data_IF_166374513179
#
_entry.id   IF_166374513179
#
_cell.length_a   1.000
_cell.length_b   1.000
_cell.length_c   1.000
_cell.angle_alpha   90.00
_cell.angle_beta   90.00
_cell.angle_gamma   90.00
#
_symmetry.space_group_name_H-M   'P 1'
#
loop_
_entity.id
_entity.type
_entity.pdbx_description
1 polymer ?
#
# COMPACT_ATOMS: atom_id res chain seq x y z
N UNK A 1 12.29 -12.62 -0.63
CA UNK A 1 11.26 -11.37 -1.05
C UNK A 1 11.87 -10.66 -1.40
N UNK A 2 11.69 -9.40 -0.40
CA UNK A 2 12.25 -8.00 -0.48
C UNK A 2 13.65 -7.95 -0.92
N UNK A 3 14.65 -8.39 -0.69
CA UNK A 3 16.36 -8.29 -1.88
C UNK A 3 15.89 -8.42 -3.27
N UNK A 4 15.21 -9.23 -3.49
CA UNK A 4 14.91 -9.86 -4.94
C UNK A 4 13.65 -8.65 -5.80
N UNK A 5 12.50 -8.16 -4.76
CA UNK A 5 11.96 -7.00 -5.12
C UNK A 5 12.63 -5.84 -5.42
N UNK A 6 13.60 -5.44 -4.55
CA UNK A 6 14.32 -4.26 -5.13
C UNK A 6 15.48 -4.10 -5.99
N UNK A 7 15.97 -5.51 -5.96
CA UNK A 7 16.81 -5.44 -7.19
C UNK A 7 16.14 -5.68 -8.79
N UNK A 8 14.61 -5.98 -8.69
CA UNK A 8 13.87 -5.69 -10.16
C UNK A 8 13.23 -4.62 -10.00
N UNK A 9 12.90 -3.77 -8.99
CA UNK A 9 12.87 -2.33 -9.34
C UNK A 9 13.33 -1.16 -9.45
N UNK A 10 13.13 -0.58 -10.51
CA UNK A 10 14.45 0.36 -11.00
C UNK A 10 14.67 1.47 -9.62
N UNK A 11 15.69 2.10 -9.60
CA UNK A 11 16.38 2.98 -8.48
C UNK A 11 15.20 3.83 -8.12
N UNK A 12 14.40 4.73 -8.94
CA UNK A 12 13.89 5.88 -8.87
C UNK A 12 12.64 5.54 -8.31
N UNK A 13 12.27 4.25 -8.13
CA UNK A 13 11.16 4.11 -7.55
C UNK A 13 11.64 2.75 -5.99
N UNK A 14 12.86 2.77 -5.77
CA UNK A 14 13.36 2.64 -4.55
C UNK A 14 12.51 2.98 -3.31
N UNK A 15 11.96 4.13 -3.28
CA UNK A 15 11.86 4.82 -2.11
C UNK A 15 10.38 4.61 -2.50
N UNK A 16 9.64 4.62 -3.51
CA UNK A 16 7.69 4.16 -3.40
C UNK A 16 7.91 2.58 -2.62
N UNK A 17 8.98 1.73 -3.42
CA UNK A 17 8.85 0.31 -3.13
C UNK A 17 9.04 0.25 -1.53
N UNK A 18 9.83 1.10 -0.61
CA UNK A 18 10.26 0.96 0.99
C UNK A 18 8.66 1.46 1.56
N UNK A 19 8.65 2.61 0.95
CA UNK A 19 7.04 3.35 1.51
C UNK A 19 5.91 2.03 1.42
N UNK A 20 5.58 1.59 0.42
CA UNK A 20 4.86 0.33 -0.01
C UNK A 20 4.71 -0.70 1.23
N UNK A 21 6.29 -0.86 1.37
CA UNK A 21 6.57 -2.44 1.96
C UNK A 21 6.12 -1.88 3.18
N UNK A 22 6.24 -0.49 4.06
CA UNK A 22 5.68 -0.31 5.06
C UNK A 22 3.88 -0.44 4.93
N UNK A 23 3.61 0.27 4.61
CA UNK A 23 1.90 0.19 4.15
C UNK A 23 1.10 -0.67 4.15
N UNK A 24 1.36 -1.56 3.28
CA UNK A 24 0.62 -2.66 3.32
C UNK A 24 0.26 -3.43 4.28
N UNK A 25 1.23 -4.04 5.02
CA UNK A 25 1.59 -4.80 6.43
C UNK A 25 0.80 -4.06 7.79
N UNK A 26 1.16 -3.13 7.56
CA UNK A 26 0.54 -2.20 7.89
C UNK A 26 -0.78 -1.73 8.15
N UNK A 27 -1.55 -1.64 7.50
CA UNK A 27 -3.30 -1.57 6.91
C UNK A 27 -3.77 -3.11 6.34
N UNK A 28 -2.80 -4.01 6.48
CA UNK A 28 -3.09 -5.50 6.72
C UNK A 28 -3.60 -5.88 8.32
N UNK A 29 -2.52 -5.34 9.34
CA UNK A 29 -2.92 -5.50 10.81
C UNK A 29 -3.73 -4.61 11.46
N UNK A 30 -3.78 -3.57 11.03
CA UNK A 30 -5.38 -2.78 11.50
C UNK A 30 -6.67 -3.19 10.95
N UNK A 31 -6.82 -3.82 9.80
CA UNK A 31 -7.67 -4.25 9.31
C UNK A 31 -8.07 -5.90 9.94
N UNK A 32 -7.06 -6.96 10.19
CA UNK A 32 -7.25 -8.07 11.28
C UNK A 32 -7.58 -7.25 12.61
N UNK A 33 -7.52 -6.59 13.03
CA UNK A 33 -7.68 -5.71 14.63
C UNK A 33 -9.09 -5.29 14.35
N UNK A 34 -9.34 -4.78 13.40
CA UNK A 34 -10.56 -4.58 13.59
C UNK A 34 -11.67 -5.81 13.02
N UNK A 35 -11.28 -6.83 12.48
CA UNK A 35 -12.35 -7.99 12.49
C UNK A 35 -12.52 -8.62 14.07
N UNK A 36 -11.32 -8.71 14.86
CA UNK A 36 -11.17 -9.56 15.67
C UNK A 36 -11.63 -8.29 17.20
N UNK A 37 -11.35 -6.91 17.13
CA UNK A 37 -11.78 -6.39 18.19
C UNK A 37 -12.96 -5.57 18.50
N UNK A 38 -13.88 -5.30 16.76
CA UNK A 38 -14.87 -4.60 16.59
C UNK A 38 -15.64 -5.10 15.56
N UNK A 39 -15.46 -7.12 15.31
CA UNK A 39 -16.67 -7.42 14.80
C UNK A 39 -16.68 -6.99 13.39
N UNK A 40 -15.52 -6.49 12.81
CA UNK A 40 -16.26 -6.00 11.41
C UNK A 40 -15.79 -7.53 10.36
N UNK A 41 -16.25 -7.47 9.56
CA UNK A 41 -16.27 -8.31 8.20
C UNK A 41 -14.84 -8.73 7.52
N UNK A 42 -14.12 -9.40 7.61
CA UNK A 42 -13.26 -9.83 7.01
C UNK A 42 -13.31 -9.30 5.58
N UNK A 43 -12.68 -8.23 4.86
CA UNK A 43 -12.74 -8.45 3.00
C UNK A 43 -11.69 -7.65 2.86
N UNK A 44 -11.30 -8.29 1.66
CA UNK A 44 -9.96 -7.52 0.76
C UNK A 44 -10.50 -6.81 0.05
N UNK A 45 -11.33 -6.61 -0.72
CA UNK A 45 -12.03 -5.37 -1.45
C UNK A 45 -11.61 -4.33 -0.30
N UNK A 46 -12.28 -4.16 0.84
CA UNK A 46 -12.39 -2.90 1.91
C UNK A 46 -10.86 -2.52 1.81
N UNK A 47 -10.49 -3.76 2.29
CA UNK A 47 -8.31 -3.59 2.59
C UNK A 47 -7.70 -2.46 1.50
N UNK A 48 -7.75 -3.27 0.07
CA UNK A 48 -7.22 -3.05 -0.82
C UNK A 48 -7.81 -1.15 -1.29
N UNK A 49 -8.95 -1.61 -0.78
CA UNK A 49 -9.71 0.12 -1.07
C UNK A 49 -9.20 1.19 0.10
N UNK A 50 -8.88 0.66 1.34
CA UNK A 50 -8.19 1.45 2.33
C UNK A 50 -6.78 1.60 2.05
N UNK A 51 -6.16 0.67 1.86
CA UNK A 51 -4.40 0.93 0.98
C UNK A 51 -4.84 1.83 0.21
N UNK A 52 -5.15 2.07 -0.91
CA UNK A 52 -5.40 2.91 -1.89
C UNK A 52 -5.79 4.50 -1.73
N UNK A 53 -7.04 4.16 -0.38
CA UNK A 53 -6.76 6.06 0.02
C UNK A 53 -5.52 6.50 0.83
N UNK A 54 -5.12 5.63 1.77
CA UNK A 54 -4.09 5.73 2.78
C UNK A 54 -2.82 6.02 1.68
N UNK A 55 -2.38 5.43 0.57
CA UNK A 55 -1.68 5.35 0.13
C UNK A 55 -1.60 6.79 -0.65
N UNK A 56 -2.89 7.48 -1.17
CA UNK A 56 -2.98 8.56 -1.88
C UNK A 56 -2.56 9.35 -0.89
N UNK A 57 -3.18 9.84 0.37
CA UNK A 57 -2.61 10.62 1.61
C UNK A 57 -1.34 10.59 1.93
N UNK A 58 -0.52 9.56 2.26
CA UNK A 58 0.64 9.34 1.93
C UNK A 58 1.55 10.31 1.09
N UNK A 59 1.23 9.67 -0.29
CA UNK A 59 1.89 10.74 -1.38
C UNK A 59 1.57 11.78 -1.11
N UNK A 60 0.44 12.50 -0.63
CA UNK A 60 0.06 14.08 -0.66
C UNK A 60 1.05 14.76 0.66
N UNK A 61 1.22 13.61 1.61
CA UNK A 61 2.09 14.02 2.69
C UNK A 61 3.52 14.03 2.31
N UNK A 62 3.53 13.90 1.09
CA UNK A 62 5.19 13.97 0.10
C UNK A 62 5.66 12.47 0.40
N UNK A 63 5.68 11.29 0.10
CA UNK A 63 5.46 9.80 -0.26
C UNK A 63 5.58 9.69 -1.54
N UNK A 64 5.67 10.57 -2.33
CA UNK A 64 5.05 10.93 -3.95
C UNK A 64 5.63 9.44 -4.81
N UNK A 65 6.62 8.67 -4.40
CA UNK A 65 6.54 7.40 -5.14
C UNK A 65 5.92 6.19 -4.52
N UNK A 66 4.64 6.74 -3.77
CA UNK A 66 3.16 5.87 -3.45
C UNK A 66 2.48 5.78 -5.03
N UNK A 67 2.49 6.92 -5.75
CA UNK A 67 2.09 7.29 -6.97
C UNK A 67 2.13 6.03 -8.31
N UNK A 68 3.10 5.77 -8.36
CA UNK A 68 3.93 4.63 -9.13
C UNK A 68 3.63 3.80 -8.78
N UNK A 69 4.02 2.97 -7.58
CA UNK A 69 3.55 1.50 -7.17
C UNK A 69 2.17 1.00 -6.80
N UNK A 70 1.07 2.39 -6.20
CA UNK A 70 0.23 2.26 -6.19
C UNK A 70 -0.85 3.04 -6.93
N UNK A 71 -1.03 2.92 -8.29
CA UNK A 71 -2.04 3.96 -8.97
C UNK A 71 -3.31 3.89 -8.55
N UNK A 72 -4.18 5.22 -8.00
CA UNK A 72 -5.70 4.58 -7.95
C UNK A 72 -6.63 4.62 -8.72
N UNK A 73 -6.37 5.17 -10.36
CA UNK A 73 -6.91 4.17 -11.14
C UNK A 73 -5.75 3.01 -11.87
N UNK A 74 -6.54 1.79 -12.22
CA UNK A 74 -5.42 1.44 -13.19
C UNK A 74 -6.19 2.02 -14.93
N UNK A 75 -5.40 2.70 -14.71
CA UNK A 75 -5.28 3.20 -16.65
C UNK A 75 -4.93 2.45 -16.92
N UNK A 76 -5.31 1.47 -17.87
CA UNK A 76 -5.05 0.79 -18.80
C UNK A 76 -4.49 1.20 -20.01
N UNK A 77 -2.91 1.42 -19.96
CA UNK A 77 -2.58 1.84 -21.31
C UNK A 77 -1.14 1.15 -21.00
#
# INVERSE_FOLDING_TARGET
WWRTARQATPKPMHKGLTTATLLIPWMTWKHRNDCVFNAATPSTSVLVARIKEEAALWATAGARGLRVILPQTWDVH
#
